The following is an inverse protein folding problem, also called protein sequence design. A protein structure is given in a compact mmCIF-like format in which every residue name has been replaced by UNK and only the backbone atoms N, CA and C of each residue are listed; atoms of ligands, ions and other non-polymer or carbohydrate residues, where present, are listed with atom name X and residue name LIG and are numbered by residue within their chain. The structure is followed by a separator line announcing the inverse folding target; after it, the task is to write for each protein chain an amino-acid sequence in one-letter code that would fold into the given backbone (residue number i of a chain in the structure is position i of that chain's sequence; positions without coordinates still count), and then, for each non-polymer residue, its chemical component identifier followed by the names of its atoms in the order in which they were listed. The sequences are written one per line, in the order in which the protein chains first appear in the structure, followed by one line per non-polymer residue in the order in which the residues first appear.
data_IF_966754672944
#
_entry.id   IF_966754672944
#
_cell.length_a   1.000
_cell.length_b   1.000
_cell.length_c   1.000
_cell.angle_alpha   90.00
_cell.angle_beta   90.00
_cell.angle_gamma   90.00
#
_symmetry.space_group_name_H-M   'P 1'
#
loop_
_entity.id
_entity.type
_entity.pdbx_description
1 polymer ?
#
# COMPACT_ATOMS: atom_id res chain seq x y z
N UNK A 1 8.97 17.68 -11.91
CA UNK A 1 9.29 17.35 -10.92
C UNK A 1 10.11 15.82 -11.07
N UNK A 2 11.17 15.74 -10.56
CA UNK A 2 11.75 14.62 -11.05
C UNK A 2 11.37 12.94 -10.38
N UNK A 3 10.33 13.01 -9.11
CA UNK A 3 9.28 11.64 -8.52
C UNK A 3 8.14 11.86 -9.93
N UNK A 4 7.36 12.45 -10.18
CA UNK A 4 6.31 12.78 -10.96
C UNK A 4 7.03 11.41 -12.05
N UNK A 5 8.14 11.94 -12.45
CA UNK A 5 9.14 11.24 -13.50
C UNK A 5 9.36 9.73 -13.56
N UNK A 6 9.83 9.77 -12.30
CA UNK A 6 10.70 8.53 -12.10
C UNK A 6 9.08 7.23 -11.81
N UNK A 7 7.95 7.98 -10.69
CA UNK A 7 6.93 6.92 -11.03
C UNK A 7 6.03 6.91 -12.59
N UNK A 8 6.31 7.88 -13.39
CA UNK A 8 5.83 7.41 -14.85
C UNK A 8 6.34 6.30 -15.31
N UNK A 9 7.75 6.44 -15.44
CA UNK A 9 8.71 5.67 -15.78
C UNK A 9 8.30 4.16 -15.32
N UNK A 10 8.13 4.11 -13.91
CA UNK A 10 7.96 2.98 -13.44
C UNK A 10 6.11 2.10 -13.89
N UNK A 11 5.65 3.14 -13.75
CA UNK A 11 4.60 2.93 -14.39
C UNK A 11 4.29 1.94 -15.19
N UNK A 12 5.15 2.20 -16.13
CA UNK A 12 4.83 1.05 -17.60
C UNK A 12 5.47 -0.51 -17.25
N UNK A 13 5.89 -0.47 -16.02
CA UNK A 13 6.33 -1.99 -15.57
C UNK A 13 5.43 -2.82 -14.64
N UNK A 14 4.32 -1.94 -13.96
CA UNK A 14 3.20 -2.55 -13.20
C UNK A 14 2.36 -3.10 -14.77
N UNK A 15 1.93 -4.31 -14.10
CA UNK A 15 1.44 -4.75 -15.51
C UNK A 15 -0.09 -4.96 -15.41
N UNK A 16 -0.73 -5.39 -13.72
CA UNK A 16 -2.40 -5.13 -13.20
C UNK A 16 -2.48 -3.69 -13.71
N UNK A 17 -3.86 -3.83 -14.67
CA UNK A 17 -4.61 -2.46 -14.84
C UNK A 17 -5.23 -1.68 -13.79
N UNK A 18 -5.91 -2.40 -12.55
CA UNK A 18 -6.40 -1.66 -11.73
C UNK A 18 -5.08 -1.14 -10.57
N UNK A 19 -4.00 -2.24 -10.92
CA UNK A 19 -3.44 -0.99 -9.81
C UNK A 19 -1.83 -0.13 -10.29
N UNK A 20 -2.38 0.24 -11.82
CA UNK A 20 -1.97 0.96 -13.09
C UNK A 20 -2.87 2.44 -12.51
N UNK A 21 -3.98 2.06 -12.67
CA UNK A 21 -5.26 2.92 -12.61
C UNK A 21 -4.85 3.99 -11.44
N UNK A 22 -5.05 3.51 -10.15
CA UNK A 22 -4.60 3.67 -8.60
C UNK A 22 -3.18 4.49 -8.97
N UNK A 23 -2.43 4.05 -9.47
CA UNK A 23 -0.88 4.42 -9.52
C UNK A 23 -0.69 5.77 -9.88
N UNK A 24 -1.65 5.78 -11.35
CA UNK A 24 -1.94 6.92 -12.22
C UNK A 24 -2.71 8.04 -11.42
N UNK A 25 -4.06 7.74 -10.81
CA UNK A 25 -4.37 8.76 -10.10
C UNK A 25 -4.01 9.02 -8.88
N UNK A 26 -3.12 8.90 -8.28
CA UNK A 26 -2.01 9.53 -7.41
C UNK A 26 -0.66 10.27 -7.94
N UNK A 27 -0.05 10.07 -9.64
CA UNK A 27 0.66 10.79 -10.06
C UNK A 27 -0.28 12.00 -10.31
N UNK A 28 -1.29 11.90 -10.97
CA UNK A 28 -2.09 13.13 -11.04
C UNK A 28 -2.29 14.03 -9.94
N UNK A 29 -3.09 13.44 -8.78
CA UNK A 29 -3.41 14.26 -7.78
C UNK A 29 -1.92 15.16 -7.03
N UNK A 30 -0.72 14.63 -7.25
CA UNK A 30 0.33 15.08 -7.20
C UNK A 30 0.92 15.98 -8.16
N UNK A 31 1.03 16.28 -9.26
CA UNK A 31 0.99 17.12 -10.04
C UNK A 31 0.36 17.84 -10.45
N UNK A 32 -1.03 17.94 -9.61
CA UNK A 32 -2.17 18.87 -10.00
C UNK A 32 -2.04 19.70 -8.12
N UNK A 33 -0.88 19.35 -7.33
CA UNK A 33 -1.09 19.96 -5.97
C UNK A 33 -1.74 19.36 -5.17
N UNK A 34 -2.77 18.34 -5.14
CA UNK A 34 -3.47 17.28 -4.44
C UNK A 34 -2.74 16.46 -3.63
N UNK A 35 -1.83 16.84 -2.32
CA UNK A 35 -1.04 15.77 -1.98
C UNK A 35 -1.32 15.24 -1.02
N UNK A 36 -2.69 15.42 -0.55
CA UNK A 36 -3.54 14.83 0.37
C UNK A 36 -3.97 13.80 -0.40
N UNK A 37 -4.22 13.92 -1.81
CA UNK A 37 -5.20 12.78 -2.53
C UNK A 37 -4.35 11.87 -2.73
N UNK A 38 -3.21 12.19 -3.80
CA UNK A 38 -1.98 11.49 -4.29
C UNK A 38 -1.36 10.65 -2.73
N UNK A 39 -1.49 10.94 -1.73
CA UNK A 39 -0.95 9.81 -0.77
C UNK A 39 -1.95 9.01 -0.14
N UNK A 40 -3.24 9.60 -0.32
CA UNK A 40 -4.58 8.35 -0.33
C UNK A 40 -4.47 7.34 -1.33
N UNK A 41 -3.98 7.48 -3.03
CA UNK A 41 -4.50 7.45 -3.75
C UNK A 41 -2.71 6.21 -3.88
N UNK A 42 -1.80 6.72 -3.85
CA UNK A 42 -0.89 5.83 -3.69
C UNK A 42 -0.94 4.57 -2.88
N UNK A 43 -1.71 4.74 -1.50
CA UNK A 43 -1.38 4.05 -0.91
C UNK A 43 -2.61 2.74 -1.20
N UNK A 44 -3.60 2.99 -1.81
CA UNK A 44 -4.65 2.25 -2.30
C UNK A 44 -3.94 0.97 -2.88
N UNK A 45 -3.49 1.90 -4.20
CA UNK A 45 -2.21 0.64 -5.34
C UNK A 45 -1.03 0.27 -4.40
N UNK A 46 -0.77 0.40 -2.93
CA UNK A 46 0.16 -0.24 -2.70
C UNK A 46 -0.13 -1.42 -1.72
N UNK A 47 -1.70 -1.42 -1.43
CA UNK A 47 -2.64 -2.25 -0.84
C UNK A 47 -2.51 -3.46 -1.49
N UNK A 48 -3.50 -2.67 -2.98
CA UNK A 48 -3.81 -3.53 -3.80
C UNK A 48 -2.81 -4.82 -4.48
N UNK A 49 -1.38 -3.94 -4.48
CA UNK A 49 -0.39 -5.06 -4.46
C UNK A 49 -0.15 -5.69 -3.75
N UNK A 50 0.01 -5.65 -2.34
CA UNK A 50 0.20 -6.52 -1.51
C UNK A 50 -1.12 -7.08 -1.28
N UNK A 51 -2.34 -7.12 -1.35
CA UNK A 51 -3.12 -8.39 -1.05
C UNK A 51 -3.04 -8.90 -2.18
N UNK A 52 -3.35 -8.71 -3.25
CA UNK A 52 -2.95 -9.36 -4.40
C UNK A 52 -1.60 -10.44 -4.45
N UNK A 53 -1.07 -10.25 -4.46
CA UNK A 53 0.61 -10.86 -3.55
C UNK A 53 -0.08 -11.70 -2.72
N UNK A 54 -0.54 -11.75 -1.72
CA UNK A 54 -0.68 -12.42 -0.99
C UNK A 54 -1.59 -13.43 -1.07
N UNK A 55 -2.91 -13.65 -1.80
CA UNK A 55 -3.80 -13.86 -2.80
C UNK A 55 -3.37 -15.38 -3.35
N UNK A 56 -2.47 -15.00 -4.34
CA UNK A 56 -1.77 -15.93 -4.93
C UNK A 56 -0.95 -16.63 -4.63
N UNK A 57 0.22 -16.56 -3.66
CA UNK A 57 1.41 -16.97 -3.22
C UNK A 57 1.67 -17.52 -1.92
N UNK A 58 0.93 -16.48 -0.99
CA UNK A 58 0.79 -16.97 0.53
C UNK A 58 -0.70 -16.98 1.43
N UNK A 59 -1.82 -17.71 0.31
CA UNK A 59 -2.66 -17.39 1.13
C UNK A 59 -3.57 -18.43 2.16
N UNK A 60 -2.83 -19.86 1.93
CA UNK A 60 -3.08 -20.98 3.15
C UNK A 60 -1.95 -20.48 3.95
N UNK A 61 -0.81 -19.89 4.04
CA UNK A 61 -0.27 -19.55 5.40
C UNK A 61 -0.95 -18.06 6.05
N UNK A 62 -0.98 -17.14 4.71
CA UNK A 62 -1.81 -15.71 5.57
C UNK A 62 -3.29 -16.43 6.53
N UNK A 63 -4.03 -17.63 6.06
CA UNK A 63 -4.54 -17.53 7.13
C UNK A 63 -4.56 -18.61 7.98
N UNK A 64 -3.71 -19.39 8.09
CA UNK A 64 -3.07 -20.03 9.37
C UNK A 64 -2.63 -19.22 10.33
N UNK A 65 -1.83 -17.67 9.82
CA UNK A 65 -1.55 -17.10 10.56
C UNK A 65 -2.38 -15.89 11.00
N UNK A 66 -3.14 -15.80 10.08
CA UNK A 66 -4.86 -14.76 10.77
C UNK A 66 -5.36 -15.94 12.02
N UNK A 67 -5.87 -17.01 11.60
CA UNK A 67 -6.63 -17.74 12.49
C UNK A 67 -6.19 -17.96 14.04
N UNK A 68 -4.22 -18.51 13.35
CA UNK A 68 -3.56 -18.09 15.21
C UNK A 68 -3.96 -16.85 15.73
N UNK A 69 -3.85 -15.69 15.38
CA UNK A 69 -3.41 -14.62 16.28
C UNK A 69 -5.62 -14.20 16.34
N UNK A 70 -6.00 -14.29 15.57
CA UNK A 70 -7.89 -14.06 15.52
C UNK A 70 -8.15 -15.31 15.65
N UNK A 71 -8.46 -15.76 16.14
CA UNK A 71 -9.34 -17.54 15.91
C UNK A 71 -10.95 -17.20 15.70
N UNK A 72 -11.33 -16.05 15.84
CA UNK A 72 -12.65 -15.82 15.00
C UNK A 72 -12.41 -15.12 13.51
N UNK A 73 -11.20 -15.26 13.06
CA UNK A 73 -10.76 -15.09 11.84
C UNK A 73 -11.66 -16.00 10.50
N UNK A 74 -12.24 -15.56 9.97
CA UNK A 74 -12.82 -16.62 8.57
C UNK A 74 -12.10 -16.18 7.72
N UNK A 75 -11.62 -17.71 7.10
CA UNK A 75 -10.43 -18.17 6.27
C UNK A 75 -11.01 -16.97 4.96
N UNK A 76 -10.14 -16.48 4.23
CA UNK A 76 -10.20 -15.84 2.93
C UNK A 76 -10.00 -16.15 1.95
N UNK A 77 -10.36 -16.18 0.88
CA UNK A 77 -10.98 -16.70 -0.30
C UNK A 77 -10.91 -16.10 -1.38
N UNK A 78 -10.88 -14.81 -0.87
CA UNK A 78 -10.18 -13.50 -2.21
C UNK A 78 -9.91 -12.45 -1.35
N UNK A 79 -9.30 -11.72 -2.87
CA UNK A 79 -8.72 -9.62 -2.03
C UNK A 79 -9.90 -9.53 -0.90
N UNK A 80 -11.29 -9.42 -1.28
CA UNK A 80 -12.19 -8.78 -0.62
C UNK A 80 -12.03 -9.34 0.77
N UNK A 81 -11.98 -10.59 0.93
CA UNK A 81 -12.25 -10.99 2.08
C UNK A 81 -10.65 -10.73 2.95
N UNK A 82 -9.27 -10.93 2.48
CA UNK A 82 -8.24 -10.39 3.33
C UNK A 82 -8.29 -8.93 3.13
N UNK A 83 -9.40 -7.88 2.57
CA UNK A 83 -9.78 -6.38 2.87
C UNK A 83 -10.38 -6.21 3.92
N UNK A 84 -10.95 -7.45 4.61
CA UNK A 84 -11.84 -7.08 5.79
C UNK A 84 -10.70 -7.04 7.10
N UNK A 85 -9.58 -7.47 7.21
CA UNK A 85 -8.31 -7.22 7.87
C UNK A 85 -8.63 -5.78 8.27
N UNK A 86 -8.10 -4.73 9.36
CA UNK A 86 -7.56 -3.66 9.01
C UNK A 86 -5.59 -3.81 8.35
N UNK A 87 -5.87 -2.86 8.21
CA UNK A 87 -4.37 -2.59 6.91
C UNK A 87 -3.42 -2.97 7.81
N UNK A 88 -3.20 -2.36 9.32
CA UNK A 88 -2.47 -2.56 10.35
C UNK A 88 -1.92 -3.90 10.16
N UNK A 89 -3.09 -4.91 11.20
CA UNK A 89 -3.24 -6.06 11.29
C UNK A 89 -2.77 -6.89 10.01
N UNK A 90 -3.20 -6.53 9.05
CA UNK A 90 -2.38 -6.73 7.70
C UNK A 90 -1.14 -7.16 7.58
N UNK A 91 -0.69 -6.04 7.74
CA UNK A 91 0.86 -5.37 8.08
C UNK A 91 1.87 -6.32 8.92
N UNK A 92 1.17 -6.71 10.01
CA UNK A 92 1.82 -7.68 11.11
C UNK A 92 1.41 -9.22 11.09
N UNK A 93 0.62 -9.55 9.79
CA UNK A 93 0.43 -10.82 9.38
C UNK A 93 1.68 -11.08 8.01
N UNK A 94 1.72 -9.95 7.53
CA UNK A 94 2.57 -10.49 5.90
C UNK A 94 4.40 -10.23 6.94
N UNK A 95 4.31 -9.24 7.47
CA UNK A 95 5.98 -9.68 8.22
C UNK A 95 5.76 -10.95 8.91
N UNK A 96 5.07 -11.03 9.79
CA UNK A 96 4.97 -12.64 10.54
C UNK A 96 5.39 -13.84 9.56
N UNK A 97 4.91 -13.62 8.41
CA UNK A 97 5.14 -14.64 6.97
C UNK A 97 6.82 -14.19 6.17
N UNK A 98 7.41 -13.28 6.73
CA UNK A 98 8.82 -13.39 6.21
C UNK A 98 8.05 -12.66 4.66
N UNK A 99 7.06 -12.26 4.32
CA UNK A 99 6.96 -11.71 3.14
C UNK A 99 7.34 -9.71 3.08
N UNK A 100 7.65 -9.49 3.77
CA UNK A 100 8.31 -8.00 4.26
C UNK A 100 9.15 -8.58 5.45
N UNK A 101 9.91 -7.95 5.65
CA UNK A 101 11.11 -7.73 6.84
C UNK A 101 10.48 -6.33 7.58
N UNK A 102 10.86 -6.93 9.13
CA UNK A 102 10.63 -5.67 10.16
C UNK A 102 10.52 -4.08 9.34
N UNK A 103 11.56 -3.64 8.88
CA UNK A 103 12.58 -2.77 8.87
C UNK A 103 11.51 -1.61 7.61
N UNK A 104 10.68 -2.66 7.06
CA UNK A 104 9.82 -2.38 5.65
C UNK A 104 8.58 -2.15 6.13
N UNK A 105 8.11 -3.18 7.38
CA UNK A 105 6.96 -3.03 7.93
C UNK A 105 6.95 -1.71 8.64
N UNK A 106 8.25 -1.70 9.11
CA UNK A 106 8.01 0.15 9.90
C UNK A 106 7.90 1.46 9.26
N UNK A 107 8.43 1.46 7.72
CA UNK A 107 8.46 2.28 6.81
C UNK A 107 6.48 2.62 6.50
N UNK A 108 6.07 1.03 6.37
CA UNK A 108 5.13 0.80 5.73
C UNK A 108 3.60 1.63 6.61
N UNK A 109 3.66 1.06 7.74
CA UNK A 109 3.20 1.53 8.91
C UNK A 109 2.96 3.03 9.31
N UNK A 110 4.16 3.75 9.16
CA UNK A 110 4.66 5.29 8.93
C UNK A 110 4.08 6.41 7.66
N UNK A 111 3.46 5.01 6.23
CA UNK A 111 3.14 5.66 5.51
C UNK A 111 1.50 5.07 5.62
N UNK A 112 1.21 4.61 6.02
CA UNK A 112 -0.26 4.02 6.39
C UNK A 112 -1.12 5.03 7.57
N UNK A 113 -0.16 5.89 8.60
CA UNK A 113 -0.43 7.00 9.51
C UNK A 113 -0.57 7.84 8.70
N UNK A 114 -0.26 8.19 7.83
CA UNK A 114 0.05 9.61 7.02
C UNK A 114 -1.13 9.47 6.16
N UNK A 115 -1.52 8.75 5.77
CA UNK A 115 -2.56 8.53 4.82
C UNK A 115 -4.21 8.53 5.67
N UNK A 116 -3.81 8.02 6.90
CA UNK A 116 -5.12 8.50 7.51
C UNK A 116 -5.35 9.34 8.00
N UNK A 117 -3.88 10.10 8.61
CA UNK A 117 -4.47 11.42 8.69
C UNK A 117 -4.78 12.83 7.28
N UNK A 118 -4.48 12.03 6.61
CA UNK A 118 -4.98 12.46 5.06
C UNK A 118 -5.98 12.42 4.45
N UNK A 119 -6.62 11.35 5.11
CA UNK A 119 -8.57 10.66 4.84
C UNK A 119 -9.25 11.36 5.40
N UNK A 120 -8.79 11.79 6.87
CA UNK A 120 -9.75 12.67 8.06
C UNK A 120 -9.65 13.92 7.73
N UNK A 121 -10.44 14.95 7.83
CA UNK A 121 -11.07 16.25 7.95
C UNK A 121 -10.11 16.87 9.74
N UNK A 122 -8.91 16.99 9.05
CA UNK A 122 -8.13 18.00 10.38
C UNK A 122 -7.17 18.45 9.58
N UNK A 123 -6.39 19.53 10.72
CA UNK A 123 -5.29 20.54 10.61
C UNK A 123 -3.78 20.17 10.03
N UNK A 124 -4.22 19.02 9.54
CA UNK A 124 -2.32 18.18 8.83
C UNK A 124 -2.32 18.99 7.73
N UNK A 125 -1.03 19.43 7.35
CA UNK A 125 -1.37 20.48 6.32
C UNK A 125 0.31 19.26 5.80
N UNK A 126 0.10 18.77 4.41
CA UNK A 126 1.31 18.22 3.61
C UNK A 126 1.84 18.62 2.61
N UNK A 127 3.46 18.93 2.31
CA UNK A 127 3.95 19.31 1.57
C UNK A 127 3.89 18.92 0.28
N UNK A 128 4.74 19.12 -1.24
CA UNK A 128 5.20 18.52 -2.18
C UNK A 128 6.42 18.05 -1.75
N UNK A 129 7.41 18.14 -1.00
CA UNK A 129 7.93 16.69 -0.93
C UNK A 129 7.94 15.48 0.31
N UNK A 130 6.80 16.14 1.35
CA UNK A 130 5.92 14.61 2.10
C UNK A 130 5.58 13.89 1.21
N UNK A 131 4.33 14.58 0.55
CA UNK A 131 3.93 13.63 -0.80
C UNK A 131 4.61 12.78 -1.29
N UNK A 132 6.04 13.59 -2.15
CA UNK A 132 7.08 12.35 -2.81
C UNK A 132 7.38 11.50 -2.33
N UNK A 133 8.23 11.77 -1.05
CA UNK A 133 8.67 10.85 -0.20
C UNK A 133 7.85 9.89 0.41
N UNK A 134 6.63 9.68 0.52
CA UNK A 134 5.31 8.72 1.04
C UNK A 134 5.28 7.73 -0.59
N UNK A 135 5.62 8.70 -1.48
CA UNK A 135 5.21 8.10 -2.63
C UNK A 135 6.29 6.83 -3.47
N UNK A 136 7.56 7.22 -3.14
CA UNK A 136 8.87 6.87 -3.25
C UNK A 136 8.78 5.92 -2.42
N UNK A 137 8.85 5.76 -1.07
CA UNK A 137 8.34 4.61 -0.17
C UNK A 137 7.42 3.70 -0.47
N UNK A 138 6.37 3.77 -1.07
CA UNK A 138 5.77 2.51 -1.78
C UNK A 138 6.49 2.15 -2.78
N UNK A 139 6.81 3.29 -3.82
CA UNK A 139 7.71 2.76 -4.77
C UNK A 139 8.84 1.69 -4.61
N UNK A 140 9.73 1.48 -4.21
CA UNK A 140 10.80 1.24 -3.63
C UNK A 140 10.17 -0.33 -2.85
N UNK A 141 9.59 0.00 -2.07
CA UNK A 141 9.38 -1.01 -0.66
C UNK A 141 7.89 -2.16 -1.41
N UNK A 142 7.06 -1.77 -2.10
CA UNK A 142 5.81 -1.99 -2.51
C UNK A 142 5.62 -2.66 -3.91
N UNK A 143 5.62 -1.43 -5.19
CA UNK A 143 5.46 -1.61 -6.47
C UNK A 143 6.72 -2.34 -7.36
N UNK A 144 7.94 -1.83 -6.95
CA UNK A 144 9.02 -2.55 -7.36
C UNK A 144 9.30 -3.95 -7.17
N UNK A 145 8.69 -4.68 -6.05
CA UNK A 145 8.70 -5.96 -5.53
C UNK A 145 8.01 -6.94 -6.21
N UNK A 146 6.38 -6.73 -5.93
CA UNK A 146 5.52 -7.17 -6.01
C UNK A 146 4.47 -7.15 -7.09
N UNK A 147 5.00 -6.11 -7.75
CA UNK A 147 4.07 -5.50 -9.22
C UNK A 147 4.13 -6.75 -10.08
#
# INVERSE_FOLDING_TARGET
MQVATDLRHHLSKVADAQTRNFVEEAIKCHEAELYRSAIVMSWLGAMDVLQKHVLLNHLAGFNTEATRVNSKWKMALTQDDIGRMGESDFLDRIEALSIIGKNVKAQLKGCLDLRNGCGHPNSLKVSVNKSAAHIETLLQNVFEKFS
#
